data_IF_881368153854
#
_entry.id   IF_881368153854
#
_cell.length_a   1.000
_cell.length_b   1.000
_cell.length_c   1.000
_cell.angle_alpha   90.00
_cell.angle_beta   90.00
_cell.angle_gamma   90.00
#
_symmetry.space_group_name_H-M   'P 1'
#
loop_
_entity.id
_entity.type
_entity.pdbx_description
1 polymer ?
#
# COMPACT_ATOMS: atom_id res chain seq x y z
N UNK A 1 13.65 -39.89 0.20
CA UNK A 1 13.01 -39.18 0.39
C UNK A 1 13.38 -37.86 -0.64
N UNK A 2 12.41 -37.27 -1.27
CA UNK A 2 12.24 -36.57 -2.20
C UNK A 2 12.69 -35.54 -2.63
N UNK A 3 14.00 -34.95 -3.22
CA UNK A 3 14.45 -33.44 -3.05
C UNK A 3 14.17 -33.01 -4.51
N UNK A 4 13.21 -33.27 -5.21
CA UNK A 4 12.78 -32.91 -6.48
C UNK A 4 11.91 -32.05 -7.35
N UNK A 5 10.89 -32.17 -6.43
CA UNK A 5 9.31 -31.09 -6.85
C UNK A 5 9.41 -30.07 -6.58
N UNK A 6 9.81 -29.28 -5.77
CA UNK A 6 9.74 -28.05 -5.11
C UNK A 6 10.68 -27.06 -6.03
N UNK A 7 11.82 -27.36 -6.66
CA UNK A 7 13.14 -26.71 -7.53
C UNK A 7 12.53 -26.33 -8.91
N UNK A 8 11.60 -26.98 -9.34
CA UNK A 8 10.85 -26.58 -10.64
C UNK A 8 9.75 -25.40 -11.09
N UNK A 9 9.34 -25.38 -10.12
CA UNK A 9 7.55 -24.54 -10.29
C UNK A 9 7.96 -23.08 -10.38
N UNK A 10 9.09 -22.59 -9.67
CA UNK A 10 9.56 -21.07 -9.42
C UNK A 10 10.65 -20.88 -10.73
N UNK A 11 11.25 -22.10 -10.99
CA UNK A 11 12.22 -21.89 -12.12
C UNK A 11 11.36 -22.32 -13.69
N UNK A 12 10.39 -23.02 -13.78
CA UNK A 12 9.99 -23.07 -15.02
C UNK A 12 9.05 -22.29 -15.42
N UNK A 13 7.75 -21.48 -14.28
CA UNK A 13 7.27 -19.98 -14.66
C UNK A 13 8.09 -18.64 -14.46
N UNK A 14 9.29 -18.46 -13.62
CA UNK A 14 9.98 -17.45 -14.21
C UNK A 14 10.94 -17.90 -15.60
N UNK A 15 11.32 -19.30 -16.33
CA UNK A 15 12.03 -18.86 -17.15
C UNK A 15 10.96 -18.78 -17.99
N UNK A 16 9.98 -18.84 -18.61
CA UNK A 16 8.86 -18.82 -19.23
C UNK A 16 8.91 -16.95 -19.63
N UNK A 17 8.18 -16.84 -17.63
CA UNK A 17 8.33 -15.06 -18.91
C UNK A 17 9.42 -14.78 -19.35
N UNK A 18 10.64 -14.78 -18.59
CA UNK A 18 12.01 -14.60 -18.99
C UNK A 18 11.97 -14.38 -20.44
N UNK A 19 11.69 -15.64 -21.12
CA UNK A 19 11.97 -15.78 -22.56
C UNK A 19 10.73 -14.99 -23.30
N UNK A 20 9.83 -14.76 -22.74
CA UNK A 20 8.66 -13.88 -23.89
C UNK A 20 9.51 -12.16 -23.87
N UNK A 21 10.37 -11.82 -22.63
CA UNK A 21 10.82 -10.82 -22.62
C UNK A 21 12.47 -10.67 -23.30
N UNK A 22 12.69 -11.93 -24.15
CA UNK A 22 14.25 -11.77 -24.43
C UNK A 22 14.32 -10.74 -25.94
N UNK A 23 13.23 -11.02 -26.18
CA UNK A 23 13.82 -10.07 -27.57
C UNK A 23 13.61 -8.50 -27.04
N UNK A 24 13.24 -8.25 -26.23
CA UNK A 24 13.45 -7.01 -25.35
C UNK A 24 14.97 -6.89 -24.14
N UNK A 25 15.38 -8.01 -23.66
CA UNK A 25 15.69 -7.46 -23.22
C UNK A 25 17.40 -7.15 -22.68
N UNK A 26 17.55 -7.11 -24.00
CA UNK A 26 19.28 -6.50 -25.06
C UNK A 26 19.26 -5.02 -24.00
N UNK A 27 18.55 -4.26 -23.75
CA UNK A 27 18.53 -3.02 -23.00
C UNK A 27 18.42 -3.21 -21.51
N UNK A 28 17.61 -4.05 -20.93
CA UNK A 28 16.32 -3.83 -19.98
C UNK A 28 16.78 -4.13 -18.30
N UNK A 29 17.42 -5.92 -18.58
CA UNK A 29 17.56 -6.26 -17.45
C UNK A 29 19.01 -7.13 -17.62
N UNK A 30 19.97 -6.40 -16.53
CA UNK A 30 21.42 -6.75 -16.96
C UNK A 30 21.93 -8.29 -16.37
N UNK A 31 21.09 -8.85 -15.76
CA UNK A 31 20.80 -9.66 -14.54
C UNK A 31 19.58 -10.31 -13.65
N UNK A 32 20.05 -11.91 -13.55
CA UNK A 32 19.06 -12.21 -12.84
C UNK A 32 18.45 -11.71 -11.41
N UNK A 33 19.16 -11.05 -10.89
CA UNK A 33 18.54 -9.92 -9.80
C UNK A 33 17.94 -8.39 -9.99
N UNK A 34 18.46 -7.93 -11.08
CA UNK A 34 17.52 -6.96 -11.45
C UNK A 34 15.98 -7.06 -11.97
N UNK A 35 15.90 -8.53 -12.79
CA UNK A 35 15.04 -9.09 -13.22
C UNK A 35 13.75 -9.57 -12.09
N UNK A 36 14.50 -10.19 -11.03
CA UNK A 36 13.63 -10.55 -9.41
C UNK A 36 13.38 -9.50 -8.50
N UNK A 37 13.92 -8.32 -8.88
CA UNK A 37 13.69 -7.15 -7.85
C UNK A 37 12.27 -6.75 -8.64
N UNK A 38 12.46 -6.90 -10.33
CA UNK A 38 11.63 -6.03 -10.81
C UNK A 38 10.10 -7.11 -10.47
N UNK A 39 10.00 -8.16 -10.65
CA UNK A 39 8.80 -8.89 -10.72
C UNK A 39 8.53 -9.24 -9.01
N UNK A 40 9.00 -9.31 -8.37
CA UNK A 40 9.36 -9.62 -6.94
C UNK A 40 9.37 -8.53 -5.68
N UNK A 41 9.85 -7.56 -5.99
CA UNK A 41 10.25 -6.55 -5.07
C UNK A 41 9.41 -5.39 -4.39
N UNK A 42 8.41 -5.96 -4.61
CA UNK A 42 6.85 -5.46 -3.81
C UNK A 42 6.87 -6.47 -2.72
N UNK A 43 7.62 -7.92 -2.38
CA UNK A 43 7.78 -8.68 -1.23
C UNK A 43 8.69 -7.97 -0.45
N UNK A 44 8.32 -6.86 0.25
CA UNK A 44 9.08 -6.37 1.18
C UNK A 44 9.96 -6.75 2.06
N UNK A 45 9.89 -8.27 2.80
CA UNK A 45 11.09 -9.19 3.19
C UNK A 45 11.97 -8.86 2.45
N UNK A 46 11.88 -9.71 0.66
CA UNK A 46 13.09 -9.65 0.08
C UNK A 46 13.60 -8.51 -0.27
N UNK A 47 12.46 -7.65 -0.77
CA UNK A 47 13.30 -5.88 -1.49
C UNK A 47 13.97 -5.39 -0.37
N UNK A 48 13.89 -5.43 1.22
CA UNK A 48 14.62 -4.73 1.85
C UNK A 48 16.31 -5.70 2.16
N UNK A 49 15.77 -6.92 1.94
CA UNK A 49 16.73 -7.79 2.07
C UNK A 49 17.73 -7.71 0.80
N UNK A 50 17.10 -7.78 0.02
CA UNK A 50 18.10 -7.32 -1.40
C UNK A 50 19.03 -6.27 -1.27
N UNK A 51 18.42 -4.88 -0.98
CA UNK A 51 18.73 -3.49 -0.73
C UNK A 51 20.47 -3.64 0.17
N UNK A 52 19.89 -3.83 1.25
CA UNK A 52 20.85 -4.22 2.42
C UNK A 52 21.88 -5.66 1.77
N UNK A 53 22.02 -6.05 1.04
CA UNK A 53 23.08 -7.33 0.84
C UNK A 53 23.65 -6.50 -0.41
N UNK A 54 23.16 -5.63 -0.97
CA UNK A 54 23.22 -4.62 -2.05
C UNK A 54 24.52 -3.70 -1.80
N UNK A 55 24.52 -3.13 -0.60
CA UNK A 55 24.72 -2.08 -0.20
C UNK A 55 26.29 -2.12 0.26
N UNK A 56 25.91 -3.38 1.68
CA UNK A 56 26.51 -4.15 2.43
C UNK A 56 28.20 -5.09 2.29
N UNK A 57 27.47 -5.93 1.19
CA UNK A 57 27.78 -7.58 0.45
C UNK A 57 27.78 -7.36 -1.02
N UNK A 58 28.22 -6.56 -1.75
CA UNK A 58 28.42 -6.84 -3.10
C UNK A 58 28.47 -8.76 -3.96
N UNK A 59 29.28 -9.25 -3.53
CA UNK A 59 29.37 -10.75 -3.72
C UNK A 59 28.60 -11.73 -3.22
N UNK A 60 27.82 -11.02 -2.24
CA UNK A 60 26.92 -12.31 -1.61
C UNK A 60 25.54 -11.57 -2.52
N UNK A 61 25.38 -10.93 -2.67
CA UNK A 61 23.99 -10.23 -3.39
C UNK A 61 24.08 -11.07 -4.98
N UNK A 62 25.23 -11.29 -5.40
CA UNK A 62 24.87 -11.94 -6.73
C UNK A 62 24.72 -13.65 -7.07
N UNK A 63 25.45 -14.34 -5.36
CA UNK A 63 25.20 -15.51 -5.10
C UNK A 63 23.67 -15.23 -4.66
N UNK A 64 22.95 -14.49 -4.04
CA UNK A 64 21.76 -14.55 -3.37
C UNK A 64 20.90 -14.38 -4.27
N UNK A 65 20.85 -14.06 -5.57
CA UNK A 65 19.85 -13.99 -6.80
C UNK A 65 20.56 -15.46 -7.73
N UNK A 66 21.44 -15.77 -8.03
CA UNK A 66 22.08 -17.00 -8.36
C UNK A 66 21.03 -18.10 -7.44
N UNK A 67 21.19 -18.32 -6.51
CA UNK A 67 20.74 -19.47 -5.22
C UNK A 67 18.98 -19.14 -5.64
N UNK A 68 18.53 -17.88 -5.35
CA UNK A 68 16.84 -17.61 -5.68
C UNK A 68 16.17 -18.01 -6.82
N UNK A 69 17.15 -17.78 -8.01
CA UNK A 69 16.96 -18.32 -9.01
C UNK A 69 16.42 -19.83 -9.26
N UNK A 70 16.68 -20.49 -8.87
CA UNK A 70 16.88 -21.94 -8.97
C UNK A 70 15.24 -22.54 -7.91
N UNK A 71 15.85 -21.75 -6.69
CA UNK A 71 15.07 -22.24 -5.59
C UNK A 71 14.08 -21.70 -4.65
N UNK A 72 13.62 -20.19 -5.12
CA UNK A 72 13.07 -19.45 -4.56
C UNK A 72 12.90 -18.13 -3.97
N UNK A 73 12.48 -17.62 -3.39
CA UNK A 73 12.85 -16.19 -2.93
C UNK A 73 13.19 -16.92 -1.28
N UNK A 74 14.78 -16.73 -1.23
CA UNK A 74 14.83 -17.01 0.16
C UNK A 74 14.82 -15.77 1.79
N UNK A 75 14.72 -16.21 2.71
CA UNK A 75 14.34 -15.40 3.90
C UNK A 75 15.85 -15.07 4.25
N UNK A 76 16.52 -14.10 4.39
CA UNK A 76 17.91 -13.61 5.22
C UNK A 76 17.42 -13.69 6.48
N UNK A 77 17.41 -14.32 7.51
CA UNK A 77 17.02 -14.17 9.01
C UNK A 77 18.61 -13.61 9.57
N UNK A 78 18.40 -12.17 10.37
CA UNK A 78 19.40 -11.55 11.08
C UNK A 78 20.78 -12.51 11.42
N UNK A 79 20.90 -13.41 11.76
CA UNK A 79 21.74 -14.06 12.08
C UNK A 79 23.01 -14.53 10.90
N UNK A 80 22.44 -14.10 9.96
CA UNK A 80 23.03 -14.14 8.60
C UNK A 80 23.99 -12.92 8.12
N UNK A 81 24.12 -12.00 9.08
CA UNK A 81 25.16 -11.39 8.77
C UNK A 81 26.39 -11.87 9.28
N UNK A 82 27.99 -11.48 8.43
CA UNK A 82 28.94 -12.07 8.52
C UNK A 82 29.76 -11.40 9.81
N UNK A 83 30.34 -12.54 10.57
CA UNK A 83 31.89 -12.11 11.02
C UNK A 83 32.84 -12.04 9.84
N UNK A 84 33.99 -11.50 9.96
CA UNK A 84 34.86 -10.50 8.94
C UNK A 84 35.29 -11.37 7.98
N UNK A 85 35.12 -12.52 7.73
CA UNK A 85 35.81 -13.30 6.91
C UNK A 85 35.21 -13.50 5.64
N UNK A 86 35.35 -12.77 4.77
CA UNK A 86 35.09 -12.89 3.11
C UNK A 86 34.58 -14.69 2.76
N UNK A 87 35.31 -15.38 3.13
CA UNK A 87 35.15 -16.94 2.83
C UNK A 87 34.06 -18.03 3.47
N UNK A 88 33.58 -17.81 4.48
CA UNK A 88 32.45 -18.21 5.13
C UNK A 88 30.87 -17.96 4.36
N UNK A 89 31.01 -16.66 3.36
CA UNK A 89 29.54 -16.96 2.95
C UNK A 89 29.38 -18.27 1.74
N UNK A 90 30.25 -18.40 0.75
CA UNK A 90 30.10 -19.68 -0.31
C UNK A 90 30.07 -21.29 0.63
N UNK A 91 31.11 -20.87 1.73
CA UNK A 91 30.36 -22.26 2.41
C UNK A 91 29.29 -22.52 3.50
N UNK A 92 28.26 -20.96 3.76
CA UNK A 92 27.40 -21.44 4.45
C UNK A 92 25.87 -21.35 3.17
N UNK A 93 26.02 -20.63 2.29
CA UNK A 93 25.13 -21.14 1.06
C UNK A 93 25.38 -22.22 0.00
N UNK A 94 26.89 -23.08 0.43
CA UNK A 94 26.77 -24.24 0.28
C UNK A 94 25.62 -24.94 0.67
N UNK A 95 25.13 -26.14 0.15
CA UNK A 95 23.51 -26.68 -0.48
C UNK A 95 23.50 -27.61 0.90
N UNK A 96 24.36 -27.67 1.69
CA UNK A 96 23.89 -28.74 3.00
C UNK A 96 23.56 -28.77 4.05
N UNK A 97 23.74 -26.86 4.69
CA UNK A 97 23.54 -26.15 6.05
C UNK A 97 22.20 -25.30 5.92
N UNK A 98 21.66 -25.37 5.33
CA UNK A 98 20.73 -24.06 4.88
C UNK A 98 19.02 -25.18 5.14
N UNK A 99 19.45 -26.21 6.17
CA UNK A 99 18.27 -27.24 6.37
C UNK A 99 16.83 -25.92 7.62
N UNK A 100 17.00 -24.83 7.17
CA UNK A 100 16.26 -23.95 8.07
C UNK A 100 15.77 -22.61 6.78
N UNK A 101 15.75 -22.22 5.27
CA UNK A 101 15.50 -21.66 4.41
C UNK A 101 13.74 -21.39 4.53
N UNK A 102 13.72 -20.33 5.28
CA UNK A 102 12.27 -19.93 5.39
C UNK A 102 12.19 -19.02 4.34
N UNK A 103 11.18 -18.91 2.95
CA UNK A 103 10.96 -18.83 2.09
C UNK A 103 10.37 -17.61 2.06
N UNK A 104 10.38 -16.78 1.17
CA UNK A 104 9.02 -15.79 1.32
C UNK A 104 7.93 -16.14 1.36
N UNK A 105 6.97 -16.12 2.24
CA UNK A 105 5.63 -16.49 2.22
C UNK A 105 4.69 -15.72 1.82
N UNK A 106 4.38 -14.93 0.50
CA UNK A 106 3.55 -14.77 0.39
C UNK A 106 2.13 -15.19 0.31
N UNK A 107 0.98 -14.90 0.65
CA UNK A 107 -0.46 -15.23 0.57
C UNK A 107 -0.85 -15.29 -1.02
N UNK A 108 -1.19 -15.52 -2.01
CA UNK A 108 -2.26 -15.72 -2.57
C UNK A 108 -3.68 -14.75 -2.64
N UNK A 109 -3.89 -14.25 -1.86
CA UNK A 109 -4.95 -13.42 -1.85
C UNK A 109 -4.91 -11.91 -2.50
N UNK A 110 -6.38 -11.60 -2.39
CA UNK A 110 -6.63 -10.06 -3.62
C UNK A 110 -5.49 -8.94 -3.11
N UNK A 111 -5.37 -8.56 -1.91
CA UNK A 111 -4.72 -7.83 -0.95
C UNK A 111 -2.98 -7.75 -1.74
N UNK A 112 -2.76 -9.35 -1.41
CA UNK A 112 -0.87 -9.43 -1.64
C UNK A 112 -1.17 -9.06 -3.07
N UNK A 113 -1.98 -9.78 -3.98
CA UNK A 113 -2.08 -9.57 -5.61
C UNK A 113 -2.19 -8.14 -5.93
N UNK A 114 -2.50 -7.34 -5.50
CA UNK A 114 -2.82 -5.81 -6.11
C UNK A 114 -1.57 -4.99 -5.86
N UNK A 115 -0.69 -5.48 -4.59
CA UNK A 115 0.40 -4.79 -4.81
C UNK A 115 1.40 -5.29 -6.02
N UNK A 116 1.42 -5.96 -5.64
CA UNK A 116 2.16 -6.71 -6.99
C UNK A 116 1.56 -6.27 -8.54
N UNK A 117 0.68 -6.10 -8.59
CA UNK A 117 0.02 -5.47 -10.05
C UNK A 117 0.26 -4.29 -9.91
N UNK A 118 0.24 -3.52 -9.33
CA UNK A 118 0.81 -2.01 -8.88
C UNK A 118 2.53 -2.02 -9.20
N UNK A 119 3.49 -2.83 -8.98
CA UNK A 119 4.86 -3.23 -8.77
C UNK A 119 5.09 -3.34 -10.36
N UNK A 120 4.34 -4.34 -10.91
CA UNK A 120 4.23 -4.69 -12.35
C UNK A 120 3.89 -4.24 -13.04
N UNK A 121 2.83 -3.22 -12.93
CA UNK A 121 2.18 -2.17 -14.26
C UNK A 121 3.39 -1.23 -14.33
N UNK A 122 3.95 -0.88 -13.04
CA UNK A 122 4.69 0.27 -13.09
C UNK A 122 6.61 -0.47 -14.09
N UNK A 123 6.51 -1.21 -13.64
CA UNK A 123 7.39 -1.97 -14.69
C UNK A 123 7.32 -2.22 -15.85
N UNK A 124 6.42 -3.12 -16.05
CA UNK A 124 6.03 -3.61 -17.22
C UNK A 124 5.65 -2.12 -18.31
N UNK A 125 5.18 -1.38 -17.80
CA UNK A 125 4.74 -0.17 -18.81
C UNK A 125 5.57 -0.11 -19.19
N UNK A 126 7.19 0.71 -18.54
CA UNK A 126 8.52 1.05 -19.06
C UNK A 126 9.33 -0.22 -20.38
N UNK A 127 8.88 -1.28 -20.01
CA UNK A 127 9.51 -2.01 -20.95
C UNK A 127 8.87 -2.37 -22.37
N UNK A 128 7.26 -2.84 -21.84
CA UNK A 128 6.38 -3.48 -23.20
C UNK A 128 5.62 -2.04 -23.76
N UNK A 129 5.57 -1.43 -23.23
CA UNK A 129 4.63 0.31 -23.78
C UNK A 129 3.29 0.15 -23.99
N UNK A 130 3.07 -0.11 -25.25
CA UNK A 130 1.83 0.31 -25.66
C UNK A 130 1.08 -1.20 -25.81
N UNK A 131 2.43 -2.28 -26.04
CA UNK A 131 1.90 -3.65 -26.29
C UNK A 131 2.06 -4.43 -24.73
N UNK A 132 1.61 -3.99 -23.61
CA UNK A 132 1.89 -4.92 -22.30
C UNK A 132 0.93 -5.93 -22.24
N UNK A 133 -0.09 -5.43 -23.13
CA UNK A 133 -1.25 -6.68 -22.32
C UNK A 133 -1.18 -7.86 -23.57
N UNK A 134 -0.61 -7.82 -24.54
CA UNK A 134 -0.40 -9.15 -25.57
C UNK A 134 1.16 -9.92 -24.74
N UNK A 135 1.92 -9.15 -24.21
CA UNK A 135 3.54 -9.34 -24.36
C UNK A 135 2.77 -10.13 -22.15
N UNK A 136 2.20 -9.46 -21.29
CA UNK A 136 1.53 -10.37 -20.39
C UNK A 136 0.77 -11.25 -20.80
N UNK A 137 0.22 -11.64 -21.88
CA UNK A 137 -1.18 -12.34 -22.15
C UNK A 137 0.29 -13.88 -22.66
N UNK A 138 0.96 -13.66 -23.21
CA UNK A 138 2.04 -14.56 -23.78
C UNK A 138 2.74 -15.10 -22.73
N UNK A 139 3.00 -14.07 -21.67
CA UNK A 139 3.63 -14.73 -20.73
C UNK A 139 2.74 -15.52 -19.54
N UNK A 140 1.81 -15.34 -19.33
CA UNK A 140 0.89 -16.44 -18.86
C UNK A 140 0.91 -17.38 -19.28
N UNK A 141 0.25 -17.70 -20.89
CA UNK A 141 -0.20 -18.65 -21.23
C UNK A 141 1.17 -19.69 -21.63
N UNK A 142 2.61 -18.86 -21.97
CA UNK A 142 3.54 -20.06 -22.21
C UNK A 142 4.08 -20.86 -20.44
N UNK A 143 3.77 -19.95 -19.12
CA UNK A 143 3.69 -20.53 -18.55
C UNK A 143 3.25 -21.58 -17.71
N UNK A 144 1.65 -21.36 -17.80
CA UNK A 144 1.24 -22.30 -17.62
C UNK A 144 1.14 -23.22 -18.73
N UNK A 145 1.26 -23.56 -20.07
CA UNK A 145 1.20 -24.53 -21.06
C UNK A 145 2.48 -25.38 -20.57
N UNK A 146 3.88 -24.48 -19.83
CA UNK A 146 4.75 -25.43 -19.50
C UNK A 146 4.62 -25.86 -18.03
N UNK A 147 3.78 -25.89 -16.89
CA UNK A 147 3.67 -26.31 -15.81
C UNK A 147 2.86 -27.53 -16.24
N UNK A 148 1.73 -27.30 -17.05
CA UNK A 148 1.08 -28.85 -17.76
C UNK A 148 1.91 -29.64 -18.20
N UNK A 149 2.86 -29.44 -19.39
CA UNK A 149 3.88 -30.01 -20.01
C UNK A 149 4.89 -30.80 -18.90
N UNK A 150 5.12 -30.23 -17.35
CA UNK A 150 5.79 -30.82 -17.22
C UNK A 150 5.39 -31.18 -16.08
N UNK A 151 3.72 -31.47 -15.78
CA UNK A 151 3.04 -31.91 -14.70
C UNK A 151 2.81 -33.23 -15.11
N UNK A 152 3.23 -33.45 -16.75
CA UNK A 152 2.84 -35.37 -16.96
C UNK A 152 3.53 -36.04 -16.24
N UNK A 153 4.50 -35.29 -15.18
CA UNK A 153 5.29 -36.57 -14.19
C UNK A 153 4.97 -36.25 -12.73
N UNK A 154 3.29 -35.46 -12.63
CA UNK A 154 2.93 -34.72 -10.75
C UNK A 154 1.79 -34.04 -11.63
N UNK A 155 0.71 -35.33 -11.47
CA UNK A 155 -0.44 -34.75 -11.26
C UNK A 155 -0.99 -33.55 -10.97
N UNK A 156 -0.75 -32.90 -9.75
CA UNK A 156 -1.13 -32.22 -9.09
C UNK A 156 -0.36 -30.94 -9.72
N UNK A 157 -0.04 -30.69 -10.72
CA UNK A 157 0.49 -29.43 -11.75
C UNK A 157 -0.24 -29.67 -12.91
N UNK A 158 -0.97 -30.64 -13.34
CA UNK A 158 -1.85 -30.40 -14.31
C UNK A 158 -3.11 -29.87 -13.88
N UNK A 159 -3.41 -30.35 -12.27
CA UNK A 159 -4.78 -29.58 -11.99
C UNK A 159 -4.27 -28.08 -11.49
N UNK A 160 -3.54 -27.66 -10.87
CA UNK A 160 -3.09 -26.52 -10.76
C UNK A 160 -3.23 -25.67 -12.09
N UNK A 161 -2.33 -26.38 -13.46
CA UNK A 161 -2.57 -25.73 -14.29
C UNK A 161 -3.79 -25.18 -14.60
N UNK A 162 -4.47 -26.45 -15.01
CA UNK A 162 -6.00 -26.24 -15.07
C UNK A 162 -6.59 -25.07 -14.31
N UNK A 163 -6.17 -25.08 -13.12
CA UNK A 163 -7.19 -24.07 -12.47
C UNK A 163 -6.77 -22.70 -12.97
N UNK A 164 -5.45 -22.25 -12.86
CA UNK A 164 -4.86 -20.94 -13.26
C UNK A 164 -5.17 -20.74 -14.97
N UNK A 165 -5.29 -21.88 -15.42
CA UNK A 165 -5.37 -21.35 -16.71
C UNK A 165 -7.40 -21.00 -16.82
N UNK A 166 -8.25 -21.81 -15.85
CA UNK A 166 -10.09 -20.86 -16.09
C UNK A 166 -9.51 -19.79 -14.93
N UNK A 167 -8.76 -19.50 -13.91
CA UNK A 167 -8.85 -18.10 -13.55
C UNK A 167 -7.93 -17.05 -14.57
N UNK A 168 -7.14 -17.57 -15.71
CA UNK A 168 -7.15 -16.67 -16.92
C UNK A 168 -7.70 -16.47 -17.67
N UNK A 169 -8.79 -17.03 -17.66
CA UNK A 169 -10.12 -16.94 -18.80
C UNK A 169 -10.94 -15.96 -18.08
N UNK A 170 -11.41 -15.89 -16.64
CA UNK A 170 -12.03 -14.62 -16.23
C UNK A 170 -11.27 -13.06 -16.21
N UNK A 171 -9.87 -13.03 -16.99
CA UNK A 171 -9.34 -11.65 -17.48
C UNK A 171 -10.00 -11.42 -18.04
N UNK A 172 -10.46 -9.70 -18.37
CA UNK A 172 -10.78 -9.10 -19.34
C UNK A 172 -9.61 -8.15 -19.46
N UNK A 173 -10.13 -7.71 -18.65
CA UNK A 173 -9.15 -6.11 -18.91
C UNK A 173 -7.85 -6.17 -18.88
N UNK A 174 -6.63 -5.30 -19.28
CA UNK A 174 -5.48 -5.29 -18.73
C UNK A 174 -5.10 -5.42 -17.10
N UNK A 175 -5.63 -5.27 -16.31
CA UNK A 175 -5.41 -5.19 -14.58
C UNK A 175 -5.51 -6.59 -14.28
N UNK A 176 -6.92 -6.68 -14.63
CA UNK A 176 -6.75 -8.37 -14.51
C UNK A 176 -6.02 -9.23 -15.22
N UNK A 177 -5.32 -8.74 -16.12
CA UNK A 177 -4.32 -10.28 -16.92
C UNK A 177 -2.70 -9.34 -15.89
N UNK A 178 -2.67 -8.52 -15.25
CA UNK A 178 -1.69 -8.30 -14.32
C UNK A 178 -1.83 -9.07 -13.23
N UNK A 179 -3.16 -9.29 -12.65
CA UNK A 179 -3.68 -9.90 -11.61
C UNK A 179 -3.66 -11.59 -11.68
N UNK A 180 -3.54 -12.05 -12.63
CA UNK A 180 -3.37 -13.35 -13.55
C UNK A 180 -1.46 -13.76 -13.23
N UNK A 181 -1.28 -12.55 -13.86
CA UNK A 181 0.55 -12.71 -13.84
C UNK A 181 1.40 -12.50 -12.42
N UNK A 182 0.37 -11.98 -11.78
CA UNK A 182 0.74 -11.79 -10.08
C UNK A 182 0.12 -13.34 -9.06
N UNK A 183 -0.58 -13.39 -9.33
CA UNK A 183 -0.78 -15.19 -9.01
C UNK A 183 -0.10 -16.01 -9.60
N UNK A 184 0.06 -15.74 -10.81
CA UNK A 184 1.45 -17.06 -10.88
C UNK A 184 2.41 -17.12 -10.39
N UNK A 185 3.10 -15.83 -10.17
CA UNK A 185 4.62 -15.49 -9.45
C UNK A 185 4.03 -15.64 -8.40
N UNK A 186 2.90 -15.21 -7.54
CA UNK A 186 2.93 -15.89 -5.81
C UNK A 186 2.76 -17.53 -6.15
N UNK A 187 2.11 -18.22 -7.26
CA UNK A 187 2.31 -19.83 -6.92
C UNK A 187 3.50 -20.02 -7.37
N UNK A 188 4.11 -19.74 -7.95
CA UNK A 188 5.33 -19.95 -8.44
C UNK A 188 6.41 -19.99 -7.15
N UNK A 189 6.09 -19.17 -5.80
CA UNK A 189 7.20 -19.17 -5.12
C UNK A 189 6.27 -19.83 -3.59
N UNK A 190 4.98 -20.26 -3.83
CA UNK A 190 4.38 -20.87 -2.77
C UNK A 190 3.70 -22.08 -2.61
N UNK A 191 3.34 -22.07 -4.00
CA UNK A 191 2.11 -22.98 -5.06
C UNK A 191 0.48 -23.32 -4.61
N UNK A 192 0.56 -21.76 -3.74
CA UNK A 192 -0.86 -21.28 -3.63
C UNK A 192 -1.54 -20.85 -4.59
N UNK A 193 -2.61 -21.24 -5.00
CA UNK A 193 -3.56 -21.35 -5.95
C UNK A 193 -4.13 -20.03 -5.60
N UNK A 194 -5.10 -18.90 -6.35
CA UNK A 194 -5.95 -17.75 -6.32
C UNK A 194 -7.20 -18.49 -5.62
N UNK A 195 -7.80 -17.90 -4.05
CA UNK A 195 -9.18 -18.36 -4.25
C UNK A 195 -9.80 -17.51 -4.99
N UNK A 196 -9.75 -16.44 -4.87
CA UNK A 196 -10.73 -15.48 -5.48
C UNK A 196 -10.41 -14.72 -7.06
N UNK A 197 -11.38 -14.75 -7.93
CA UNK A 197 -11.01 -14.62 -9.23
C UNK A 197 -10.43 -13.06 -9.49
N UNK A 198 -10.01 -12.72 -10.31
CA UNK A 198 -8.68 -11.71 -11.45
C UNK A 198 -9.75 -10.50 -10.63
N UNK A 199 -8.81 -9.53 -10.28
CA UNK A 199 -9.35 -8.01 -10.10
C UNK A 199 -9.03 -6.83 -10.98
N UNK A 200 -9.50 -6.22 -11.01
CA UNK A 200 -9.26 -5.13 -11.62
C UNK A 200 -8.55 -3.98 -11.12
N UNK A 201 -7.29 -3.45 -10.99
CA UNK A 201 -6.96 -2.10 -10.23
C UNK A 201 -7.88 -0.94 -10.60
N UNK A 202 -8.56 -0.71 -11.62
CA UNK A 202 -9.68 -0.05 -12.27
C UNK A 202 -10.80 -0.28 -11.77
N UNK A 203 -11.09 -2.20 -11.43
CA UNK A 203 -12.74 -2.25 -10.76
C UNK A 203 -12.57 -1.57 -9.32
N UNK A 204 -13.04 -0.64 -9.30
CA UNK A 204 -13.64 0.05 -7.92
C UNK A 204 -14.72 -1.15 -7.29
N UNK A 205 -14.39 -1.43 -6.26
CA UNK A 205 -15.21 -2.75 -5.80
C UNK A 205 -16.56 -2.06 -6.05
N UNK A 206 -17.22 -3.37 -6.59
CA UNK A 206 -18.81 -3.23 -6.99
C UNK A 206 -19.59 -3.13 -5.81
N UNK A 207 -19.27 -2.74 -4.76
CA UNK A 207 -19.66 -2.09 -3.63
C UNK A 207 -20.06 -0.20 -3.93
N UNK A 208 -21.28 0.25 -3.92
CA UNK A 208 -21.10 1.62 -3.85
C UNK A 208 -21.09 2.47 -2.70
N UNK A 209 -20.89 1.76 -1.89
CA UNK A 209 -19.96 2.18 -0.56
C UNK A 209 -18.49 1.01 -0.43
N UNK A 210 -17.42 1.34 -0.50
CA UNK A 210 -16.41 0.68 0.36
C UNK A 210 -16.10 0.70 1.56
N UNK A 211 -16.04 -0.06 2.37
CA UNK A 211 -16.07 -0.38 3.71
C UNK A 211 -15.05 -1.03 4.63
N UNK A 212 -14.04 -1.06 4.95
CA UNK A 212 -12.62 -1.78 4.99
C UNK A 212 -11.50 -0.99 6.41
N UNK A 213 -10.84 -1.50 7.17
CA UNK A 213 -10.03 -0.76 7.74
C UNK A 213 -9.32 0.19 7.05
N UNK A 214 -8.75 1.35 7.67
CA UNK A 214 -8.48 2.60 7.57
C UNK A 214 -7.29 2.20 6.46
N UNK A 215 -6.20 1.63 7.11
CA UNK A 215 -5.03 0.72 6.26
C UNK A 215 -5.17 0.51 5.00
N UNK A 216 -6.58 -0.47 5.18
CA UNK A 216 -6.93 -1.19 3.60
C UNK A 216 -7.18 -0.23 2.92
N UNK A 217 -8.35 0.59 2.93
CA UNK A 217 -8.48 1.97 2.46
C UNK A 217 -7.53 3.05 1.82
N UNK A 218 -6.12 2.88 2.28
CA UNK A 218 -5.50 3.59 2.09
C UNK A 218 -4.62 2.82 1.31
N UNK A 219 -4.31 1.82 1.28
CA UNK A 219 -3.09 0.58 0.55
C UNK A 219 -3.98 0.76 -0.76
N UNK A 220 -5.81 0.19 -0.94
CA UNK A 220 -6.18 -0.04 -2.21
C UNK A 220 -6.39 1.58 -3.07
N UNK A 221 -6.66 2.50 -2.21
CA UNK A 221 -7.16 3.93 -2.83
C UNK A 221 -6.07 4.87 -1.57
N UNK A 222 -4.63 4.83 -2.78
CA UNK A 222 -3.77 6.09 -2.24
C UNK A 222 -4.16 7.05 -2.10
N UNK A 223 -3.57 8.02 -1.62
CA UNK A 223 -3.62 9.74 -1.11
C UNK A 223 -4.23 10.36 -2.74
N UNK A 224 -2.87 10.01 -3.46
CA UNK A 224 -3.12 10.63 -4.92
C UNK A 224 -3.78 10.20 -5.99
N UNK A 225 -4.71 9.00 -5.52
CA UNK A 225 -6.04 9.02 -6.08
C UNK A 225 -7.25 9.34 -5.38
N UNK A 226 -7.10 9.98 -4.68
CA UNK A 226 -8.40 10.09 -3.51
C UNK A 226 -8.35 12.28 -4.00
N UNK A 227 -7.00 12.52 -3.86
CA UNK A 227 -6.64 14.19 -3.57
C UNK A 227 -6.23 14.72 -4.72
N UNK A 228 -5.20 13.69 -5.84
CA UNK A 228 -4.46 14.24 -6.92
C UNK A 228 -5.43 15.54 -7.71
N UNK A 229 -5.35 16.08 -8.29
CA UNK A 229 -5.78 17.78 -8.99
C UNK A 229 -7.13 17.88 -8.58
N UNK A 230 -7.68 17.41 -7.33
CA UNK A 230 -8.83 18.16 -6.62
C UNK A 230 -8.67 19.65 -6.54
N UNK A 231 -9.82 20.38 -7.01
CA UNK A 231 -9.78 21.81 -7.12
C UNK A 231 -10.06 22.73 -5.53
N UNK A 232 -10.84 21.42 -4.62
CA UNK A 232 -11.11 21.95 -3.18
C UNK A 232 -10.88 20.39 -2.45
N UNK A 233 -9.85 20.38 -1.47
CA UNK A 233 -9.67 19.10 -0.34
C UNK A 233 -10.56 19.84 0.97
N UNK A 234 -11.28 19.16 1.75
CA UNK A 234 -11.91 19.41 2.98
C UNK A 234 -11.41 18.42 4.27
N UNK A 235 -11.04 19.17 5.33
CA UNK A 235 -10.20 18.15 5.91
C UNK A 235 -11.26 18.53 7.57
N UNK A 236 -11.68 17.67 7.99
CA UNK A 236 -12.74 17.62 9.53
C UNK A 236 -12.40 16.49 10.56
N UNK A 237 -11.90 17.24 11.49
CA UNK A 237 -11.39 16.80 12.61
C UNK A 237 -10.11 15.25 12.20
N UNK A 238 -9.14 16.02 11.53
CA UNK A 238 -8.25 14.48 11.29
C UNK A 238 -7.45 15.00 12.54
N UNK A 239 -7.42 14.96 13.63
CA UNK A 239 -7.05 15.64 14.74
C UNK A 239 -5.49 14.50 15.32
N UNK A 240 -5.97 13.49 15.52
CA UNK A 240 -4.96 12.54 15.47
C UNK A 240 -3.59 11.81 14.58
N UNK A 241 -3.75 12.79 13.60
CA UNK A 241 -2.50 11.66 12.54
C UNK A 241 -1.71 13.34 13.00
N UNK A 242 -0.20 12.86 12.63
CA UNK A 242 0.37 13.64 12.18
C UNK A 242 0.34 14.28 10.97
N UNK A 243 -0.51 14.89 10.31
CA UNK A 243 -0.69 14.83 9.06
C UNK A 243 -0.32 16.31 8.76
N UNK A 244 0.02 17.20 9.59
CA UNK A 244 0.50 18.89 9.03
C UNK A 244 1.71 18.51 10.10
N UNK A 245 1.94 18.78 11.33
CA UNK A 245 3.51 18.84 12.42
C UNK A 245 4.19 17.23 11.54
N UNK A 246 3.75 16.54 10.94
CA UNK A 246 4.50 15.45 10.55
C UNK A 246 5.20 14.69 11.31
N UNK A 247 6.74 14.80 11.35
CA UNK A 247 7.79 13.99 11.91
C UNK A 247 7.49 14.71 13.37
N UNK A 248 7.26 15.46 13.62
CA UNK A 248 7.33 16.22 15.16
C UNK A 248 6.31 15.40 15.73
N UNK A 249 4.84 14.77 15.50
CA UNK A 249 4.55 14.02 16.30
C UNK A 249 4.45 12.89 16.06
N UNK A 250 4.56 12.19 15.38
CA UNK A 250 4.76 10.82 14.44
C UNK A 250 5.98 9.97 13.69
N UNK A 251 7.10 9.82 13.79
CA UNK A 251 7.97 9.20 13.18
C UNK A 251 7.39 8.73 11.50
N UNK A 252 6.44 8.15 11.60
CA UNK A 252 5.50 7.19 10.63
C UNK A 252 4.90 7.94 9.92
N UNK A 253 4.97 9.31 9.64
CA UNK A 253 3.81 9.84 8.29
C UNK A 253 4.63 9.56 7.39
N UNK A 254 3.65 9.45 6.43
CA UNK A 254 3.64 8.57 4.89
C UNK A 254 4.32 9.85 3.98
N UNK A 255 5.50 9.23 3.57
CA UNK A 255 5.65 10.56 3.19
C UNK A 255 4.65 11.53 1.35
N UNK A 256 4.00 10.56 1.11
CA UNK A 256 2.98 11.32 0.21
C UNK A 256 2.13 12.64 1.20
N UNK A 257 1.93 12.60 1.91
CA UNK A 257 1.55 13.34 2.51
C UNK A 257 2.08 14.99 2.84
N UNK A 258 3.54 14.84 3.20
CA UNK A 258 4.50 16.04 2.53
C UNK A 258 4.80 16.13 1.22
N UNK A 259 4.25 15.74 0.22
CA UNK A 259 4.34 16.09 -1.51
C UNK A 259 3.44 16.54 -1.17
N UNK A 260 1.98 16.13 -1.05
CA UNK A 260 0.69 16.52 -1.25
C UNK A 260 0.29 18.16 -0.61
N UNK A 261 1.28 18.16 1.27
CA UNK A 261 1.18 19.93 1.60
C UNK A 261 2.01 20.66 0.56
N UNK A 262 3.02 20.24 0.26
CA UNK A 262 4.10 20.78 -0.46
C UNK A 262 3.76 21.78 -1.99
N UNK A 263 2.63 21.13 -2.36
CA UNK A 263 1.91 21.24 -3.68
C UNK A 263 0.90 22.35 -3.63
N UNK A 264 0.01 22.65 -2.51
CA UNK A 264 -1.08 23.41 -2.20
C UNK A 264 -0.40 25.14 -2.42
N UNK A 265 0.68 25.60 -1.37
CA UNK A 265 1.34 26.68 -1.68
C UNK A 265 1.37 27.65 -3.50
N UNK A 266 1.57 26.25 -4.52
CA UNK A 266 1.66 26.80 -5.72
C UNK A 266 0.37 26.68 -6.64
N UNK A 267 -0.95 27.17 -6.03
CA UNK A 267 -2.32 27.46 -6.50
C UNK A 267 -3.23 26.93 -7.15
N UNK A 268 -3.06 25.52 -6.88
CA UNK A 268 -3.54 24.25 -7.64
C UNK A 268 -4.88 23.85 -7.20
N UNK A 269 -5.21 23.96 -5.66
CA UNK A 269 -6.09 23.16 -4.71
C UNK A 269 -6.58 24.24 -3.40
N UNK A 270 -7.76 24.53 -2.91
CA UNK A 270 -8.04 25.07 -2.05
C UNK A 270 -8.14 24.03 -0.37
N UNK A 271 -7.68 24.50 0.26
CA UNK A 271 -7.97 23.65 1.85
C UNK A 271 -8.83 23.80 2.72
N UNK A 272 -9.86 23.18 3.08
CA UNK A 272 -10.68 23.88 4.45
C UNK A 272 -10.12 22.74 5.04
N UNK A 273 -9.70 23.31 6.15
CA UNK A 273 -9.45 22.11 8.00
C UNK A 273 -10.09 22.84 8.88
N UNK A 274 -10.78 22.05 9.27
CA UNK A 274 -11.41 21.71 10.22
C UNK A 274 -10.99 21.09 11.96
N UNK A 275 -10.48 22.05 12.46
CA UNK A 275 -9.63 21.05 14.05
C UNK A 275 -10.85 21.07 15.20
N UNK A 276 -10.37 20.28 15.92
CA UNK A 276 -11.01 20.53 17.03
C UNK A 276 -10.14 21.58 17.96
N UNK A 277 -11.31 22.64 18.78
CA UNK A 277 -10.81 23.43 19.71
C UNK A 277 -10.11 22.95 21.00
N UNK A 278 -8.69 23.63 20.39
CA UNK A 278 -7.82 22.91 22.17
C UNK A 278 -8.80 23.26 23.33
N UNK A 279 -8.83 24.48 23.50
CA UNK A 279 -9.73 24.66 24.70
C UNK A 279 -10.99 24.52 24.92
N UNK A 280 -11.42 23.01 24.24
CA UNK A 280 -13.15 22.90 24.23
C UNK A 280 -12.51 21.14 24.97
N UNK A 281 -13.78 20.96 25.59
CA UNK A 281 -14.26 19.09 25.69
C UNK A 281 -14.02 18.35 24.76
N UNK A 282 -14.55 18.59 23.95
CA UNK A 282 -13.89 18.04 22.58
C UNK A 282 -12.64 17.83 22.34
N UNK A 283 -11.52 18.47 22.87
CA UNK A 283 -10.39 18.63 23.07
C UNK A 283 -10.00 16.93 23.56
N UNK A 284 -10.90 17.18 24.90
CA UNK A 284 -10.45 15.81 26.15
C UNK A 284 -10.94 14.83 25.19
N UNK A 285 -11.86 14.77 24.28
CA UNK A 285 -12.99 13.20 23.70
C UNK A 285 -11.80 12.72 22.59
N UNK A 286 -11.27 13.71 21.68
CA UNK A 286 -10.30 13.64 20.90
C UNK A 286 -8.98 13.14 21.77
N UNK A 287 -8.78 13.14 22.74
CA UNK A 287 -7.28 12.80 23.08
C UNK A 287 -8.08 11.29 23.50
N UNK A 288 -9.25 11.09 24.76
CA UNK A 288 -9.37 9.98 25.27
C UNK A 288 -9.82 9.03 24.49
N UNK A 289 -10.26 9.21 22.74
CA UNK A 289 -10.80 8.36 22.44
C UNK A 289 -10.19 8.10 20.68
N UNK A 290 -10.11 9.53 20.19
CA UNK A 290 -9.82 9.84 18.59
C UNK A 290 -8.50 9.39 18.24
N UNK A 291 -7.71 9.87 19.05
CA UNK A 291 -6.16 9.89 18.85
C UNK A 291 -5.33 8.63 19.40
N UNK A 292 -4.28 7.55 18.05
CA UNK A 292 -4.18 6.61 18.16
C UNK A 292 -3.24 6.62 17.78
N UNK A 293 -2.04 7.06 17.85
CA UNK A 293 -0.62 7.11 16.58
C UNK A 293 -0.37 5.34 17.03
N UNK A 294 -0.11 5.03 15.93
CA UNK A 294 1.45 3.82 16.28
C UNK A 294 2.30 3.79 17.11
N UNK A 295 3.31 5.11 16.94
CA UNK A 295 4.25 5.33 17.38
C UNK A 295 4.21 7.25 17.55
N UNK A 296 3.88 7.29 18.85
CA UNK A 296 4.74 9.16 19.14
C UNK A 296 5.88 9.18 19.16
N UNK A 297 6.42 10.37 18.53
CA UNK A 297 7.50 11.47 19.12
C UNK A 297 7.95 11.64 20.72
N UNK A 298 8.91 10.76 20.99
CA UNK A 298 8.95 11.09 22.67
C UNK A 298 8.71 12.19 22.78
N UNK A 299 9.19 13.42 22.41
CA UNK A 299 8.77 15.02 22.93
C UNK A 299 7.21 15.56 22.38
N UNK A 300 6.43 14.78 22.21
CA UNK A 300 4.84 15.09 21.56
C UNK A 300 4.27 14.44 22.76
N UNK A 301 3.98 14.58 23.81
CA UNK A 301 2.54 13.74 24.29
C UNK A 301 1.40 13.89 23.47
N UNK A 302 0.85 13.15 24.06
CA UNK A 302 -0.47 12.81 22.95
C UNK A 302 -1.50 14.47 22.82
N UNK A 303 -1.70 14.72 24.35
CA UNK A 303 -2.35 16.03 24.70
C UNK A 303 -1.73 17.24 23.64
N UNK A 304 -0.39 17.25 23.26
CA UNK A 304 0.17 18.42 22.26
C UNK A 304 -0.14 18.14 21.15
N UNK A 305 -0.60 16.91 20.36
CA UNK A 305 -0.91 16.77 19.16
C UNK A 305 -1.43 17.84 18.63
N UNK A 306 -3.01 18.60 19.17
CA UNK A 306 -4.00 19.26 18.32
C UNK A 306 -2.91 21.01 18.67
N UNK A 307 -2.06 21.13 19.70
CA UNK A 307 -2.23 22.29 19.64
C UNK A 307 -0.47 22.63 18.72
N UNK A 308 -0.31 21.37 18.49
CA UNK A 308 1.02 21.75 17.20
C UNK A 308 0.62 21.30 15.98
N UNK A 309 -0.55 21.06 15.58
CA UNK A 309 -0.79 20.52 14.60
C UNK A 309 -1.36 22.14 13.91
N UNK A 310 -2.16 22.75 14.62
CA UNK A 310 -2.46 24.61 14.50
C UNK A 310 -1.30 25.18 14.91
N UNK A 311 -0.47 25.15 15.53
CA UNK A 311 0.80 26.11 15.23
C UNK A 311 1.52 25.79 14.53
N UNK A 312 1.58 24.71 13.69
CA UNK A 312 2.55 24.56 12.22
C UNK A 312 1.39 25.09 11.30
N UNK A 313 0.17 24.85 11.29
CA UNK A 313 -0.66 25.66 10.20
C UNK A 313 -0.09 27.06 9.85
N UNK A 314 -0.26 27.60 11.32
CA UNK A 314 -0.12 29.06 11.52
C UNK A 314 1.06 29.37 10.53
N UNK A 315 2.35 29.00 11.29
CA UNK A 315 3.38 28.97 10.38
C UNK A 315 2.86 28.72 8.75
N UNK A 316 2.33 27.53 8.97
CA UNK A 316 2.33 27.16 7.18
C UNK A 316 1.87 28.85 6.27
N UNK A 317 0.60 29.31 7.04
CA UNK A 317 -0.11 30.08 6.33
C UNK A 317 0.77 31.37 6.48
N UNK A 318 1.27 31.49 7.10
CA UNK A 318 1.77 33.08 7.36
C UNK A 318 3.60 32.67 6.16
N UNK A 319 3.96 31.49 6.31
CA UNK A 319 5.35 31.36 5.35
C UNK A 319 4.80 31.26 4.07
N UNK A 320 3.43 30.66 3.81
CA UNK A 320 2.74 30.72 2.09
C UNK A 320 1.69 31.78 2.25
N UNK A 321 1.62 32.69 2.09
CA UNK A 321 0.22 33.76 1.85
C UNK A 321 -0.50 33.63 0.70
N UNK A 322 0.26 33.01 -0.70
CA UNK A 322 -0.66 32.93 -2.01
C UNK A 322 -1.57 31.51 -1.70
N UNK A 323 -1.21 30.43 -0.43
CA UNK A 323 -1.56 29.31 -0.37
C UNK A 323 -3.15 29.64 0.24
N UNK A 324 -4.20 28.98 -0.71
CA UNK A 324 -5.62 29.06 -0.14
C UNK A 324 -5.91 28.66 0.74
N UNK A 325 -5.45 28.83 1.92
CA UNK A 325 -6.21 27.74 3.06
C UNK A 325 -6.47 28.56 4.42
N UNK A 326 -7.73 27.91 3.90
CA UNK A 326 -9.11 28.00 5.33
C UNK A 326 -8.64 27.20 6.28
N UNK A 327 -8.75 27.74 7.75
CA UNK A 327 -8.36 26.74 8.97
C UNK A 327 -9.45 27.65 9.76
N UNK A 328 -11.00 26.28 10.45
CA UNK A 328 -11.23 26.94 11.58
C UNK A 328 -11.61 25.54 12.64
N UNK A 329 -11.79 26.15 13.85
CA UNK A 329 -11.90 25.12 14.62
C UNK A 329 -13.27 24.91 15.32
N UNK A 330 -13.75 23.83 15.58
CA UNK A 330 -14.95 23.14 16.55
C UNK A 330 -15.13 22.91 17.71
N UNK A 331 -15.82 23.43 18.56
CA UNK A 331 -16.18 22.49 19.84
C UNK A 331 -16.80 21.54 19.82
N UNK A 332 -17.51 20.73 18.47
CA UNK A 332 -18.07 19.49 18.39
C UNK A 332 -17.55 18.15 18.86
N UNK A 333 -17.56 17.06 19.68
CA UNK A 333 -16.90 15.93 19.34
C UNK A 333 -17.44 15.25 18.37
N UNK A 334 -16.60 15.12 17.14
CA UNK A 334 -17.04 14.70 15.62
C UNK A 334 -16.86 13.16 16.30
N UNK A 335 -18.07 12.35 15.85
CA UNK A 335 -18.07 10.65 16.09
C UNK A 335 -16.89 9.92 14.65
N UNK A 336 -16.58 10.35 13.60
CA UNK A 336 -15.82 10.66 12.85
C UNK A 336 -14.65 11.49 12.26
N UNK A 337 -14.02 11.31 11.64
CA UNK A 337 -13.38 12.26 10.47
C UNK A 337 -13.75 12.13 8.91
N UNK A 338 -13.73 13.10 8.39
CA UNK A 338 -13.92 13.11 6.96
C UNK A 338 -12.40 13.76 6.26
N UNK A 339 -12.85 13.35 5.03
CA UNK A 339 -11.95 13.87 4.05
C UNK A 339 -12.58 14.03 2.53
N UNK A 340 -13.32 15.07 2.19
CA UNK A 340 -13.53 15.42 1.13
C UNK A 340 -12.53 15.97 -0.29
N UNK A 341 -12.86 15.44 -0.98
CA UNK A 341 -11.97 15.88 -2.29
C UNK A 341 -13.06 15.75 -3.49
N UNK A 342 -13.25 17.50 -4.10
CA UNK A 342 -14.10 18.03 -4.93
C UNK A 342 -12.78 18.15 -6.28
N UNK A 343 -13.38 17.93 -7.38
CA UNK A 343 -12.90 17.99 -8.51
C UNK A 343 -13.36 18.64 -9.61
N UNK A 344 -12.89 19.67 -10.98
CA UNK A 344 -13.89 19.81 -12.03
C UNK A 344 -14.61 18.83 -12.42
N UNK A 345 -14.48 17.42 -12.54
CA UNK A 345 -15.14 16.55 -13.17
C UNK A 345 -15.88 15.82 -11.66
N UNK A 346 -17.07 16.28 -11.30
CA UNK A 346 -17.80 15.70 -10.31
C UNK A 346 -17.96 14.62 -10.19
N UNK A 347 -17.88 13.63 -11.43
CA UNK A 347 -17.75 11.92 -11.07
C UNK A 347 -16.50 11.02 -10.32
N UNK A 348 -15.51 11.98 -10.35
CA UNK A 348 -14.18 12.02 -9.50
C UNK A 348 -14.38 12.48 -7.93
N UNK A 349 -15.55 13.21 -7.42
CA UNK A 349 -16.01 13.73 -6.32
C UNK A 349 -16.14 13.05 -5.17
N UNK A 350 -15.66 12.48 -4.03
CA UNK A 350 -15.30 11.54 -3.78
C UNK A 350 -15.24 11.71 -1.99
N UNK A 351 -15.48 11.25 -1.03
CA UNK A 351 -15.53 11.54 0.92
C UNK A 351 -15.09 10.22 1.85
N UNK A 352 -13.85 10.29 2.15
CA UNK A 352 -13.47 9.32 3.20
C UNK A 352 -14.34 9.73 4.30
N UNK A 353 -14.54 8.59 5.60
CA UNK A 353 -14.89 8.70 6.30
C UNK A 353 -14.45 7.87 7.15
N UNK A 354 -13.60 8.21 8.38
CA UNK A 354 -13.11 7.26 9.35
C UNK A 354 -13.65 7.64 10.73
N UNK A 355 -14.39 6.10 11.03
CA UNK A 355 -15.54 6.11 11.73
C UNK A 355 -14.66 6.18 13.43
N UNK A 356 -14.52 6.70 14.39
CA UNK A 356 -13.88 6.48 15.52
C UNK A 356 -14.34 5.32 16.76
N UNK A 357 -15.20 4.63 15.70
CA UNK A 357 -15.46 3.18 17.34
C UNK A 357 -14.58 2.41 17.42
N UNK A 358 -14.75 2.01 18.72
CA UNK A 358 -13.91 0.73 19.13
C UNK A 358 -13.89 -0.47 18.27
N UNK A 359 -12.77 -0.84 17.70
CA UNK A 359 -12.32 -2.13 16.95
C UNK A 359 -12.21 -2.93 17.88
N UNK A 360 -13.22 -4.19 18.23
CA UNK A 360 -13.02 -5.53 18.70
C UNK A 360 -11.84 -6.46 18.15
N UNK A 361 -11.60 -6.18 17.08
CA UNK A 361 -10.29 -7.31 16.44
C UNK A 361 -9.30 -7.76 17.55
N UNK A 362 -8.64 -7.13 18.40
CA UNK A 362 -7.76 -7.95 19.06
C UNK A 362 -8.03 -7.90 20.50
N UNK A 363 -9.76 -7.88 20.94
CA UNK A 363 -10.48 -8.33 22.37
C UNK A 363 -10.10 -10.03 22.23
N UNK A 364 -8.51 -10.49 22.54
CA UNK A 364 -8.31 -11.82 22.60
C UNK A 364 -8.92 -12.24 24.54
N UNK A 365 -9.87 -13.07 25.08
CA UNK A 365 -10.15 -13.06 26.30
C UNK A 365 -10.82 -11.63 27.08
N UNK A 366 -11.46 -10.76 26.23
CA UNK A 366 -11.93 -9.40 27.10
C UNK A 366 -10.88 -8.58 28.21
N UNK A 367 -9.55 -8.44 28.01
CA UNK A 367 -8.88 -8.10 28.63
C UNK A 367 -8.07 -7.04 27.44
N UNK A 368 -7.95 -5.99 27.53
CA UNK A 368 -7.07 -5.29 26.77
C UNK A 368 -5.84 -5.48 26.82
N UNK A 369 -4.82 -5.82 25.80
CA UNK A 369 -3.89 -5.72 26.27
C UNK A 369 -3.47 -4.46 25.82
N UNK A 370 -3.25 -3.63 26.91
CA UNK A 370 -3.11 -2.34 26.99
C UNK A 370 -3.79 -1.05 26.67
N UNK A 371 -4.47 -0.20 27.23
CA UNK A 371 -5.12 0.96 26.43
C UNK A 371 -4.63 1.73 25.04
N UNK A 372 -3.28 1.73 25.01
CA UNK A 372 -2.35 2.20 24.18
C UNK A 372 -2.38 1.38 22.69
N UNK A 373 -2.76 0.37 22.89
CA UNK A 373 -2.64 -0.43 21.42
C UNK A 373 -3.18 -0.62 20.03
N UNK A 374 -4.76 0.04 20.09
CA UNK A 374 -5.30 0.52 18.71
C UNK A 374 -4.39 1.29 17.97
N UNK A 375 -4.24 0.13 16.64
CA UNK A 375 -3.36 0.58 15.83
C UNK A 375 -4.68 1.80 14.82
N UNK A 376 -4.43 3.05 14.19
CA UNK A 376 -5.32 3.94 13.96
C UNK A 376 -5.47 3.43 12.37
N UNK A 377 -4.49 2.24 12.00
CA UNK A 377 -4.70 1.73 10.50
C UNK A 377 -5.85 0.52 10.83
N UNK A 378 -6.32 0.25 12.24
CA UNK A 378 -7.33 -0.88 12.03
C UNK A 378 -8.89 0.09 12.01
N UNK A 379 -9.00 1.30 12.20
CA UNK A 379 -10.46 1.49 12.24
C UNK A 379 -11.06 1.36 11.32
N UNK A 380 -12.51 1.23 11.37
CA UNK A 380 -13.55 1.05 10.50
C UNK A 380 -13.17 2.16 9.40
N UNK A 381 -13.45 2.53 8.09
CA UNK A 381 -13.41 3.67 6.87
C UNK A 381 -14.14 3.50 6.31
N UNK A 382 -14.58 4.12 5.76
CA UNK A 382 -15.50 3.89 4.09
C UNK A 382 -15.16 4.93 3.01
N UNK A 383 -15.20 4.74 1.95
CA UNK A 383 -15.37 5.74 0.31
C UNK A 383 -16.53 5.90 0.38
N UNK A 384 -17.31 6.89 -0.19
CA UNK A 384 -18.27 7.52 -1.01
C UNK A 384 -17.58 7.76 -2.55
N UNK A 385 -18.39 7.47 -3.40
CA UNK A 385 -18.34 8.43 -4.65
C UNK A 385 -19.45 8.99 -5.15
N UNK A 386 -19.24 10.16 -5.45
CA UNK A 386 -20.85 11.07 -5.82
C UNK A 386 -21.31 10.24 -7.27
N UNK A 387 -20.56 9.84 -8.03
CA UNK A 387 -20.89 9.25 -9.22
C UNK A 387 -21.78 8.00 -8.83
N UNK A 388 -21.52 7.30 -7.95
CA UNK A 388 -22.14 6.14 -7.39
C UNK A 388 -23.41 5.85 -6.56
N UNK A 389 -22.82 7.07 -5.62
CA UNK A 389 -23.98 7.38 -4.15
C UNK A 389 -24.13 8.62 -4.29
N UNK A 390 -24.80 9.32 -5.31
CA UNK A 390 -25.01 10.55 -4.88
C UNK A 390 -26.02 11.37 -4.07
N UNK A 391 -27.25 10.30 -3.45
CA UNK A 391 -27.72 10.91 -2.30
C UNK A 391 -27.01 10.66 -0.87
N UNK A 392 -26.03 9.72 -1.04
CA UNK A 392 -25.46 9.66 0.67
C UNK A 392 -24.27 10.40 0.51
N UNK A 393 -23.90 10.64 -0.78
CA UNK A 393 -22.50 11.63 -0.70
C UNK A 393 -23.23 13.10 -0.39
N UNK A 394 -24.43 13.80 -0.72
CA UNK A 394 -25.02 14.76 -0.72
C UNK A 394 -25.51 14.98 0.80
N UNK A 395 -25.96 13.91 1.26
CA UNK A 395 -25.39 13.93 2.87
C UNK A 395 -24.71 14.32 3.59
N UNK A 396 -23.48 13.42 3.60
CA UNK A 396 -22.40 13.80 4.16
C UNK A 396 -21.65 15.09 3.69
N UNK A 397 -21.87 15.39 2.57
CA UNK A 397 -21.44 16.89 2.06
C UNK A 397 -22.10 17.54 2.89
N UNK A 398 -23.32 17.93 2.84
CA UNK A 398 -24.06 19.24 3.57
C UNK A 398 -23.89 18.83 5.16
N UNK A 399 -23.22 17.44 5.49
CA UNK A 399 -22.63 17.69 7.42
C UNK A 399 -21.17 18.17 7.19
N UNK A 400 -20.66 18.03 6.49
CA UNK A 400 -19.37 18.94 6.46
C UNK A 400 -19.52 20.40 6.35
N UNK A 401 -20.36 20.93 5.26
CA UNK A 401 -20.74 21.98 5.50
C UNK A 401 -21.17 22.78 6.89
N UNK A 402 -22.47 22.12 6.74
CA UNK A 402 -22.99 22.68 8.30
C UNK A 402 -21.87 22.23 9.44
N UNK A 403 -21.05 21.67 9.51
CA UNK A 403 -19.74 21.61 10.42
C UNK A 403 -18.87 22.95 10.47
N UNK A 404 -18.70 23.42 8.90
CA UNK A 404 -17.43 24.30 8.95
C UNK A 404 -18.51 25.81 9.16
N UNK A 405 -19.95 25.89 8.90
CA UNK A 405 -20.68 27.15 9.40
C UNK A 405 -21.07 27.14 10.84
N UNK A 406 -20.50 26.13 11.89
CA UNK A 406 -20.91 26.84 13.21
C UNK A 406 -19.33 26.02 13.69
N UNK A 407 -18.13 26.12 13.32
CA UNK A 407 -16.84 26.42 13.22
C UNK A 407 -16.80 27.57 13.08
N UNK A 408 -15.51 27.99 13.86
CA UNK A 408 -15.02 29.76 14.11
C UNK A 408 -14.05 29.73 13.17
N UNK A 409 -13.12 30.61 12.74
CA UNK A 409 -12.02 30.64 11.97
C UNK A 409 -11.19 30.60 12.85
N UNK A 410 -10.11 29.92 12.98
CA UNK A 410 -8.74 29.35 13.95
C UNK A 410 -7.86 30.84 13.82
N UNK A 411 -7.84 31.54 12.82
CA UNK A 411 -7.12 32.53 13.00
C UNK A 411 -7.47 33.77 12.37
N UNK A 412 -7.25 35.10 13.10
CA UNK A 412 -7.72 36.45 12.40
C UNK A 412 -6.87 36.85 11.93
N UNK A 413 -6.46 36.78 10.65
CA UNK A 413 -5.70 38.36 10.13
C UNK A 413 -6.15 38.63 9.99
N UNK A 414 -5.75 40.13 9.78
CA UNK A 414 -6.05 41.35 9.47
C UNK A 414 -5.55 41.21 7.73
N UNK A 415 -6.80 41.62 6.75
CA UNK A 415 -6.74 41.51 5.54
C UNK A 415 -5.98 42.82 4.95
N UNK A 416 -4.52 43.33 4.76
CA UNK A 416 -4.42 44.69 4.18
C UNK A 416 -5.32 44.89 2.82
#
# INVERSE_FOLDING_TARGET
>A
MSRSNEYTVFHIINMEIRKVLEPKKRSVYKNAGEYLLSFYGWLDDFSKNAIRLKEDYPEAWKNYFRASYNDGLIMLNDNLVPDNNNYIFDAKFNKRRVNGKERCKATNDSKTRHKAVVALKKNLSKICGKNIKTIVHNMINNAINQLEKKGSVYNVFIEHANELREYSRNANTDDELLDVLAALLIYAQTQMLPEEPPISIDSQPDYNIFMSSKGNIQDIIPLEKRCGGARIITIVNFAGTGLIAGPIITPEVRGEWKHFFYNIPFGGTKLRIVLVDPTSNACKDAIDYKMRPLTMNKDCPIENIIPKNLATLKEYIISYPNADVDVYLTKVALPCAYMKSEFDDETKDNIKIDLYLPSFGEYSDGILQESWQCDDQLRQSFMIYRKYQKELYEVFSNNIEEIIKHSHPAFEFEKE
#
